data_IF_484761746578
#
_entry.id   IF_484761746578
#
_cell.length_a   1.000
_cell.length_b   1.000
_cell.length_c   1.000
_cell.angle_alpha   90.00
_cell.angle_beta   90.00
_cell.angle_gamma   90.00
#
_symmetry.space_group_name_H-M   'P 1'
#
loop_
_entity.id
_entity.type
_entity.pdbx_description
1 polymer ?
#
# COMPACT_ATOMS: atom_id res chain seq x y z
N UNK A 1 -8.27 10.75 11.19
CA UNK A 1 -7.75 10.25 10.11
C UNK A 1 -8.36 8.60 9.86
N UNK A 2 -9.00 7.93 9.69
CA UNK A 2 -9.80 6.90 9.64
C UNK A 2 -8.83 5.71 8.62
N UNK A 3 -8.50 4.32 9.20
CA UNK A 3 -7.70 3.40 7.91
C UNK A 3 -8.54 3.30 6.67
N UNK A 4 -9.86 3.89 6.40
CA UNK A 4 -10.25 3.35 5.26
C UNK A 4 -9.85 5.09 4.32
N UNK A 5 -9.82 6.11 4.72
CA UNK A 5 -9.09 7.27 4.02
C UNK A 5 -7.53 6.75 3.94
N UNK A 6 -7.08 6.04 4.44
CA UNK A 6 -5.63 6.14 4.59
C UNK A 6 -5.56 4.78 3.21
N UNK A 7 -6.50 3.92 3.29
CA UNK A 7 -6.52 2.90 2.54
C UNK A 7 -7.12 3.78 0.70
N UNK A 8 -7.89 4.19 0.99
CA UNK A 8 -8.21 5.17 -0.32
C UNK A 8 -7.19 6.41 -0.85
N UNK A 9 -6.40 6.72 0.22
CA UNK A 9 -4.56 7.39 -0.66
C UNK A 9 -3.40 6.64 -0.80
N UNK A 10 -3.61 5.56 -0.49
CA UNK A 10 -2.56 4.21 -1.10
C UNK A 10 -3.78 3.86 -2.43
N UNK A 11 -4.88 3.83 -2.32
CA UNK A 11 -5.31 3.50 -3.65
C UNK A 11 -4.82 3.95 -4.70
N UNK A 12 -5.06 5.38 -4.32
CA UNK A 12 -4.86 6.57 -5.22
C UNK A 12 -3.52 6.63 -5.30
N UNK A 13 -2.72 6.83 -4.54
CA UNK A 13 -1.28 6.94 -4.78
C UNK A 13 -0.72 5.66 -5.69
N UNK A 14 -1.44 4.33 -5.40
CA UNK A 14 -1.31 3.17 -6.79
C UNK A 14 -1.70 3.79 -8.02
N UNK A 15 -2.66 4.08 -8.27
CA UNK A 15 -3.43 4.23 -9.21
C UNK A 15 -2.17 5.28 -10.24
N UNK A 16 -1.84 6.28 -9.26
CA UNK A 16 -1.16 7.69 -9.80
C UNK A 16 0.09 7.32 -10.02
N UNK A 17 0.82 6.11 -9.44
CA UNK A 17 2.05 5.30 -9.68
C UNK A 17 1.99 4.76 -11.24
N UNK A 18 1.00 4.08 -11.17
CA UNK A 18 0.79 3.21 -12.85
C UNK A 18 0.85 4.20 -13.91
N UNK A 19 0.00 5.47 -13.54
CA UNK A 19 -0.38 6.21 -14.91
C UNK A 19 1.22 7.10 -14.86
N UNK A 20 1.84 7.17 -13.92
CA UNK A 20 3.45 7.65 -14.19
C UNK A 20 4.69 7.00 -14.51
N UNK A 21 4.88 5.64 -14.04
CA UNK A 21 4.98 4.96 -14.73
C UNK A 21 5.29 4.28 -16.20
N UNK A 22 4.25 5.02 -16.88
CA UNK A 22 4.05 4.68 -18.42
C UNK A 22 4.50 6.15 -18.98
N UNK A 23 5.24 6.85 -18.10
CA UNK A 23 5.56 7.97 -18.93
C UNK A 23 7.17 8.10 -19.10
N UNK A 24 7.59 8.72 -20.01
CA UNK A 24 9.24 8.47 -20.84
C UNK A 24 10.08 9.52 -19.62
N UNK A 25 10.79 8.77 -19.12
CA UNK A 25 11.84 9.42 -18.41
C UNK A 25 11.26 9.45 -16.82
N UNK A 26 10.16 9.17 -16.41
CA UNK A 26 9.64 9.03 -14.99
C UNK A 26 10.01 8.01 -14.33
N UNK A 27 10.49 6.96 -14.79
CA UNK A 27 11.41 5.83 -14.32
C UNK A 27 12.86 5.88 -14.29
N UNK A 28 13.22 5.10 -13.10
CA UNK A 28 14.77 5.24 -12.59
C UNK A 28 14.98 5.62 -11.26
N UNK A 29 16.08 4.67 -10.25
CA UNK A 29 16.37 4.77 -9.32
C UNK A 29 15.98 5.68 -8.20
N UNK A 30 16.19 7.10 -8.39
CA UNK A 30 15.50 8.16 -6.97
C UNK A 30 14.09 8.07 -7.41
N UNK A 31 13.40 8.31 -8.80
CA UNK A 31 12.12 7.74 -8.66
C UNK A 31 11.48 6.58 -7.93
N UNK A 32 11.88 5.47 -7.94
CA UNK A 32 11.40 4.28 -7.20
C UNK A 32 11.74 4.46 -6.02
N UNK A 33 12.91 4.96 -5.36
CA UNK A 33 12.91 5.43 -3.93
C UNK A 33 12.29 6.28 -3.81
N UNK A 34 11.22 6.99 -4.08
CA UNK A 34 10.82 8.38 -3.60
C UNK A 34 9.51 7.69 -3.65
N UNK A 35 8.91 6.97 -5.02
CA UNK A 35 7.59 6.34 -4.70
C UNK A 35 7.41 5.36 -3.81
N UNK A 36 8.79 4.44 -3.51
CA UNK A 36 8.74 3.20 -2.81
C UNK A 36 8.59 4.17 -0.81
N UNK A 37 9.70 5.52 -0.66
CA UNK A 37 8.87 5.59 0.24
C UNK A 37 7.70 6.23 0.95
N UNK A 38 6.74 6.83 -0.12
CA UNK A 38 5.76 7.65 0.11
C UNK A 38 4.72 6.59 0.26
N UNK A 39 4.58 5.10 -0.16
CA UNK A 39 4.30 3.79 -0.11
C UNK A 39 3.97 3.88 1.75
N UNK A 40 5.47 3.60 2.05
CA UNK A 40 5.94 3.16 3.20
C UNK A 40 5.09 4.09 4.71
N UNK A 41 5.62 5.60 4.25
CA UNK A 41 4.49 6.90 4.75
C UNK A 41 3.10 6.47 4.52
N UNK A 42 2.29 5.98 3.76
CA UNK A 42 1.25 5.96 3.65
C UNK A 42 0.66 4.35 4.30
N UNK A 43 1.78 3.31 4.29
CA UNK A 43 1.05 2.46 4.71
C UNK A 43 1.76 2.51 6.66
N UNK A 44 2.48 2.81 6.80
CA UNK A 44 2.47 3.83 8.42
C UNK A 44 1.59 4.98 9.10
N UNK A 45 0.25 5.81 8.34
CA UNK A 45 -0.45 6.30 8.45
C UNK A 45 -1.78 5.28 8.53
N UNK A 46 -1.76 4.68 7.63
CA UNK A 46 -3.14 3.29 7.51
C UNK A 46 -2.63 2.46 8.90
N UNK A 47 -1.15 2.14 9.22
CA UNK A 47 -0.98 0.85 10.46
C UNK A 47 -2.11 1.87 12.24
N UNK A 48 -1.17 3.58 11.60
CA UNK A 48 -1.21 3.76 13.11
C UNK A 48 -3.22 4.17 13.11
N UNK A 49 -3.51 4.20 12.30
CA UNK A 49 -4.93 4.44 12.59
C UNK A 49 -5.73 3.29 12.54
N UNK A 50 -4.98 2.37 12.34
CA UNK A 50 -5.98 0.37 12.14
C UNK A 50 -5.59 0.75 14.06
N UNK A 51 -3.93 0.47 14.24
CA UNK A 51 -3.73 0.11 15.41
C UNK A 51 -4.39 1.15 16.68
N UNK A 52 -4.77 2.50 16.79
CA UNK A 52 -5.79 3.22 17.32
C UNK A 52 -6.65 2.56 18.07
N UNK A 53 -7.58 2.31 16.57
CA UNK A 53 -8.60 1.37 16.66
C UNK A 53 -9.22 0.53 17.26
N UNK A 54 -7.96 -0.38 17.38
CA UNK A 54 -7.93 -1.76 17.85
C UNK A 54 -6.94 -1.83 19.18
N UNK A 55 -7.22 -0.12 19.45
CA UNK A 55 -6.55 -0.71 21.07
C UNK A 55 -4.70 -1.33 20.92
N UNK A 56 -3.93 -1.67 20.16
CA UNK A 56 -3.36 -2.79 19.61
C UNK A 56 -1.57 -1.63 20.09
N UNK A 57 -1.16 -1.68 21.02
CA UNK A 57 -0.08 -0.84 21.11
C UNK A 57 1.43 -1.61 20.45
N UNK A 58 1.66 -1.42 19.35
CA UNK A 58 2.87 -1.77 18.76
C UNK A 58 4.36 -1.97 18.93
N UNK A 59 5.07 -2.97 19.25
CA UNK A 59 6.12 -2.80 19.92
C UNK A 59 7.10 -2.53 18.36
N UNK A 60 8.95 -2.41 18.58
CA UNK A 60 9.64 -1.75 18.06
C UNK A 60 9.68 -2.49 17.04
N UNK A 61 10.32 -3.94 17.13
CA UNK A 61 10.41 -4.95 16.20
C UNK A 61 9.44 -5.08 14.64
N UNK A 62 8.28 -4.87 15.14
CA UNK A 62 6.89 -4.79 14.23
C UNK A 62 6.92 -3.32 13.02
N UNK A 63 7.69 -2.26 13.44
CA UNK A 63 7.90 -1.27 12.63
C UNK A 63 9.36 -1.56 11.82
N UNK A 64 10.10 -2.29 12.36
CA UNK A 64 11.45 -2.35 11.81
C UNK A 64 11.33 -3.33 10.44
N UNK A 65 10.13 -4.56 11.00
CA UNK A 65 10.04 -5.27 10.02
C UNK A 65 8.85 -4.66 9.17
N UNK A 66 8.13 -3.86 9.11
CA UNK A 66 7.32 -3.43 8.16
C UNK A 66 8.43 -2.38 7.41
N UNK A 67 9.47 -1.60 7.49
CA UNK A 67 10.61 -1.34 6.89
C UNK A 67 10.77 -2.60 5.35
N UNK A 68 11.53 -3.58 6.32
CA UNK A 68 12.68 -4.51 5.77
C UNK A 68 11.95 -5.51 5.15
N UNK A 69 10.72 -5.92 5.52
CA UNK A 69 9.46 -6.93 4.96
C UNK A 69 8.43 -6.90 5.25
N UNK A 70 7.42 -5.39 4.48
CA UNK A 70 6.29 -5.68 5.06
C UNK A 70 4.99 -6.42 4.38
N UNK A 71 5.87 -7.31 3.61
CA UNK A 71 4.74 -8.27 2.91
C UNK A 71 4.43 -9.41 4.16
N UNK A 72 5.73 -9.75 4.68
CA UNK A 72 5.56 -10.30 6.20
C UNK A 72 5.14 -10.17 7.13
N UNK A 73 5.37 -8.54 7.54
CA UNK A 73 5.18 -8.10 8.70
C UNK A 73 3.73 -7.96 8.90
N UNK A 74 3.29 -7.33 7.96
CA UNK A 74 1.79 -6.69 7.69
C UNK A 74 0.64 -7.88 8.59
N UNK A 75 0.54 -9.12 7.44
CA UNK A 75 0.01 -10.65 8.03
C UNK A 75 0.50 -10.90 9.81
N UNK A 76 1.62 -10.67 10.18
CA UNK A 76 2.02 -10.94 11.54
C UNK A 76 1.23 -9.39 12.67
N UNK A 77 1.19 -8.63 11.82
CA UNK A 77 0.62 -7.54 12.54
C UNK A 77 -1.36 -7.78 12.71
N UNK A 78 -1.75 -8.11 11.48
CA UNK A 78 -3.13 -8.51 11.78
C UNK A 78 -3.86 -9.60 12.46
N UNK A 79 -2.54 -10.40 12.63
CA UNK A 79 -2.91 -12.18 12.93
C UNK A 79 -2.83 -11.19 14.79
N UNK A 80 -1.63 -10.50 14.85
CA UNK A 80 -1.83 -10.22 16.63
C UNK A 80 -2.42 -9.30 16.82
N UNK A 81 -3.32 -7.89 16.21
CA UNK A 81 -4.01 -7.11 16.33
C UNK A 81 -5.16 -7.67 16.30
N UNK A 82 -5.80 -8.78 15.90
CA UNK A 82 -7.25 -8.95 15.98
C UNK A 82 -7.47 -10.28 16.58
N UNK A 83 -8.75 -10.21 17.46
CA UNK A 83 -9.33 -11.54 18.34
C UNK A 83 -9.31 -12.75 17.28
N UNK A 84 -9.17 -14.03 18.04
CA UNK A 84 -9.29 -15.15 17.06
C UNK A 84 -10.57 -15.68 15.87
N UNK A 85 -11.44 -14.87 16.25
CA UNK A 85 -12.83 -15.09 15.06
C UNK A 85 -12.62 -13.75 13.51
N UNK A 86 -12.14 -12.87 13.84
CA UNK A 86 -11.79 -11.96 13.04
C UNK A 86 -10.31 -11.80 12.17
N UNK A 87 -9.42 -13.09 12.42
CA UNK A 87 -7.88 -12.95 11.60
C UNK A 87 -8.01 -13.36 10.45
N UNK A 88 -8.55 -14.09 9.67
CA UNK A 88 -8.81 -14.71 8.27
C UNK A 88 -9.62 -13.56 7.95
N UNK A 89 -10.47 -12.84 8.18
CA UNK A 89 -11.14 -11.93 7.13
C UNK A 89 -9.90 -10.44 7.62
N UNK A 90 -9.19 -10.63 8.22
CA UNK A 90 -8.32 -9.34 8.47
C UNK A 90 -7.41 -9.63 7.39
N UNK A 91 -6.56 -10.87 7.33
CA UNK A 91 -5.64 -11.32 6.32
C UNK A 91 -6.29 -11.59 4.88
N UNK A 92 -7.18 -12.32 4.60
CA UNK A 92 -7.87 -12.06 3.44
C UNK A 92 -7.97 -10.60 3.24
N UNK A 93 -8.47 -9.84 3.91
CA UNK A 93 -8.75 -8.20 3.12
C UNK A 93 -7.31 -7.84 2.99
N UNK A 94 -6.22 -8.22 3.64
CA UNK A 94 -4.82 -7.72 2.66
C UNK A 94 -4.42 -8.16 1.82
N UNK A 95 -4.85 -9.81 1.46
CA UNK A 95 -4.73 -10.02 0.13
C UNK A 95 -5.09 -9.64 -1.31
N UNK A 96 -6.57 -9.30 -0.54
CA UNK A 96 -7.83 -8.59 -1.87
C UNK A 96 -6.70 -7.24 -2.03
N UNK A 97 -6.34 -6.24 -0.98
CA UNK A 97 -5.66 -5.23 -1.00
C UNK A 97 -4.76 -5.21 -1.79
N UNK A 98 -3.66 -6.47 -1.91
CA UNK A 98 -3.04 -6.52 -2.87
C UNK A 98 -3.45 -6.86 -4.49
N UNK A 99 -4.06 -7.57 -4.38
CA UNK A 99 -4.71 -7.91 -5.76
C UNK A 99 -5.18 -6.54 -6.22
N UNK A 100 -6.12 -5.85 -5.83
CA UNK A 100 -6.35 -5.03 -6.24
C UNK A 100 -5.44 -3.35 -6.24
N UNK A 101 -4.48 -3.31 -5.29
CA UNK A 101 -3.45 -2.43 -6.19
C UNK A 101 -2.65 -2.65 -7.15
N UNK A 102 -2.70 -3.89 -7.41
CA UNK A 102 -2.37 -4.30 -8.44
C UNK A 102 -3.05 -4.41 -9.88
N UNK A 103 -4.49 -4.69 -9.67
CA UNK A 103 -5.10 -4.09 -10.65
C UNK A 103 -5.51 -2.38 -10.69
N UNK A 104 -5.17 -1.65 -9.63
CA UNK A 104 -4.95 -0.22 -9.77
C UNK A 104 -3.97 0.26 -10.69
N UNK A 105 -2.76 -0.02 -10.39
CA UNK A 105 -1.82 -0.07 -11.07
C UNK A 105 -1.07 0.10 -12.33
N UNK A 106 -2.21 -1.38 -12.79
CA UNK A 106 -2.49 -1.53 -14.34
C UNK A 106 -3.57 -1.25 -14.96
N UNK A 107 -4.81 0.03 -14.29
CA UNK A 107 -5.27 0.45 -14.66
C UNK A 107 -4.96 2.04 -14.74
N UNK A 108 -3.87 2.28 -14.01
CA UNK A 108 -3.09 3.43 -14.19
C UNK A 108 -2.30 3.36 -15.23
N UNK A 109 -1.88 2.67 -15.81
CA UNK A 109 -0.44 2.29 -17.00
C UNK A 109 -1.76 2.59 -18.15
N UNK A 110 -2.70 1.74 -18.38
CA UNK A 110 -3.55 1.32 -19.61
C UNK A 110 -4.30 3.00 -19.70
N UNK A 111 -4.62 3.65 -18.73
CA UNK A 111 -5.21 5.39 -18.48
C UNK A 111 -4.02 6.29 -19.00
N UNK A 112 -2.87 6.15 -18.82
CA UNK A 112 -1.71 7.02 -19.33
C UNK A 112 -1.46 6.63 -20.74
N UNK A 113 -1.66 5.37 -21.36
CA UNK A 113 -1.26 4.56 -22.66
C UNK A 113 -2.35 5.21 -23.90
N UNK A 114 -3.65 5.82 -23.19
CA UNK A 114 -4.67 5.73 -24.23
C UNK A 114 -4.80 7.48 -24.14
N UNK A 115 -4.34 7.84 -23.13
CA UNK A 115 -4.48 9.54 -22.82
C UNK A 115 -3.35 9.99 -23.07
N UNK A 116 -1.93 9.13 -23.65
CA UNK A 116 -0.81 10.17 -23.74
C UNK A 116 -0.51 8.44 -24.77
N UNK A 117 -1.01 8.67 -25.88
CA UNK A 117 -0.14 7.65 -27.06
C UNK A 117 1.25 7.75 -27.53
N UNK A 118 2.35 7.65 -26.45
CA UNK A 118 3.20 7.80 -26.89
C UNK A 118 3.72 7.13 -27.95
N UNK A 119 3.47 7.84 -29.09
CA UNK A 119 3.95 7.21 -30.63
C UNK A 119 5.28 5.96 -30.50
N UNK A 120 4.72 4.70 -30.40
CA UNK A 120 5.86 3.75 -30.42
C UNK A 120 7.03 3.58 -31.60
#
# INVERSE_FOLDING_TARGET
MSPRAALALIAGFVLADGATSALPGWTGPASDLVRFAVLLVLIFVWLAADSRRQGFRRPMWINIGMVLAWLVFIPIYLYRARPAGRRLRAIGGFVLAILASGLLFMLGTLIADVVFPIAS
#
